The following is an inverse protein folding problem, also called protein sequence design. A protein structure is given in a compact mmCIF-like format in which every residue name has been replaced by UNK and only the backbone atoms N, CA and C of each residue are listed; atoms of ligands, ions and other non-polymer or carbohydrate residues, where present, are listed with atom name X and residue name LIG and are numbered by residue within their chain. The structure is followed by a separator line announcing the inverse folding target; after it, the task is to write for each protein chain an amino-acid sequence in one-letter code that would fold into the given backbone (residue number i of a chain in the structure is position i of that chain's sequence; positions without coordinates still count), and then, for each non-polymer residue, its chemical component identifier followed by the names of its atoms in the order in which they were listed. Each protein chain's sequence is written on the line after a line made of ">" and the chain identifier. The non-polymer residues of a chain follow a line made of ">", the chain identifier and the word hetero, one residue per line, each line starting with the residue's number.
data_IF_791871952871
#
_entry.id   IF_791871952871
#
_cell.length_a   1.000
_cell.length_b   1.000
_cell.length_c   1.000
_cell.angle_alpha   90.00
_cell.angle_beta   90.00
_cell.angle_gamma   90.00
#
_symmetry.space_group_name_H-M   'P 1'
#
loop_
_entity.id
_entity.type
_entity.pdbx_description
1 polymer ?
#
# COMPACT_ATOMS: atom_id res chain seq x y z
N UNK A 1 15.60 -0.29 39.34
CA UNK A 1 14.67 0.48 38.33
C UNK A 1 14.77 0.78 37.06
N UNK A 2 14.63 0.13 36.22
CA UNK A 2 15.67 -0.26 35.34
C UNK A 2 15.82 1.05 34.36
N UNK A 3 17.16 1.56 34.44
CA UNK A 3 17.40 2.69 34.07
C UNK A 3 17.82 2.42 32.35
N UNK A 4 16.98 1.40 31.22
CA UNK A 4 16.86 1.21 30.04
C UNK A 4 16.15 1.08 29.52
N UNK A 5 16.67 2.16 27.89
CA UNK A 5 16.30 2.29 26.56
C UNK A 5 15.15 3.04 26.15
N UNK A 6 15.48 4.31 26.48
CA UNK A 6 15.67 5.41 25.22
C UNK A 6 16.57 5.63 24.48
N UNK A 7 16.20 4.20 23.24
CA UNK A 7 17.50 5.11 22.62
C UNK A 7 17.02 5.97 21.63
N UNK A 8 17.26 7.18 21.88
CA UNK A 8 17.36 8.81 20.75
C UNK A 8 18.48 8.23 20.10
N UNK A 9 18.69 7.55 19.13
CA UNK A 9 19.67 7.34 18.57
C UNK A 9 19.19 8.41 17.28
N UNK A 10 20.08 9.04 16.76
CA UNK A 10 20.16 10.58 15.77
C UNK A 10 18.95 10.09 14.45
N UNK A 11 19.11 8.35 14.63
CA UNK A 11 18.34 8.27 13.38
C UNK A 11 16.51 7.74 13.00
N UNK A 12 16.71 7.87 14.40
CA UNK A 12 15.24 7.39 15.09
C UNK A 12 14.35 8.15 15.79
N UNK A 13 13.12 8.86 15.37
CA UNK A 13 12.75 9.78 15.89
C UNK A 13 11.92 8.95 17.69
N UNK A 14 11.95 10.05 18.73
CA UNK A 14 11.30 9.53 19.84
C UNK A 14 9.86 9.27 19.61
N UNK A 15 9.13 9.71 18.94
CA UNK A 15 7.96 10.01 18.63
C UNK A 15 7.72 8.27 17.56
N UNK A 16 8.46 7.58 17.15
CA UNK A 16 8.37 6.32 16.33
C UNK A 16 8.19 5.18 17.21
N UNK A 17 7.11 4.76 17.53
CA UNK A 17 6.93 3.96 18.63
C UNK A 17 7.12 2.73 17.63
N UNK A 18 8.35 1.72 17.82
CA UNK A 18 8.14 0.30 17.61
C UNK A 18 7.02 -0.89 17.48
N UNK A 19 6.25 -0.63 18.52
CA UNK A 19 4.54 -1.08 18.54
C UNK A 19 3.94 -0.62 17.62
N UNK A 20 3.61 0.60 16.90
CA UNK A 20 2.79 1.26 16.33
C UNK A 20 2.89 0.80 14.91
N UNK A 21 4.10 1.21 14.38
CA UNK A 21 5.05 0.35 13.38
C UNK A 21 4.79 -0.67 13.02
N UNK A 22 4.85 -1.77 14.12
CA UNK A 22 5.01 -3.41 13.59
C UNK A 22 3.18 -3.55 13.72
N UNK A 23 2.09 -2.90 14.35
CA UNK A 23 0.80 -2.82 14.13
C UNK A 23 0.47 -2.73 12.65
N UNK A 24 1.02 -1.21 12.50
CA UNK A 24 0.40 -0.79 10.94
C UNK A 24 0.76 -2.10 10.08
N UNK A 25 1.92 -2.23 10.03
CA UNK A 25 2.61 -3.24 8.54
C UNK A 25 1.84 -4.49 9.06
N UNK A 26 1.78 -5.27 10.77
CA UNK A 26 0.57 -6.31 10.90
C UNK A 26 -0.78 -5.90 9.73
N UNK A 27 -1.32 -4.83 9.80
CA UNK A 27 -2.80 -3.98 9.46
C UNK A 27 -2.75 -3.99 7.74
N UNK A 28 -1.34 -3.75 7.22
CA UNK A 28 -1.24 -3.63 5.99
C UNK A 28 -1.04 -5.17 5.18
N UNK A 29 -0.24 -6.35 6.11
CA UNK A 29 -0.32 -6.45 5.44
C UNK A 29 -1.67 -7.69 5.73
N UNK A 30 -2.52 -8.10 6.35
CA UNK A 30 -3.86 -8.11 6.56
C UNK A 30 -4.83 -7.93 5.61
N UNK A 31 -4.77 -6.87 5.04
CA UNK A 31 -5.61 -6.28 4.09
C UNK A 31 -5.02 -6.66 2.78
N UNK A 32 -3.63 -6.29 2.65
CA UNK A 32 -2.84 -7.00 1.43
C UNK A 32 -3.31 -8.67 1.06
N UNK A 33 -3.91 -9.57 2.68
CA UNK A 33 -4.25 -10.83 2.09
C UNK A 33 -5.81 -10.87 1.62
N UNK A 34 -6.65 -9.78 2.09
CA UNK A 34 -8.13 -9.51 1.97
C UNK A 34 -8.44 -9.45 0.38
N UNK A 35 -7.35 -8.95 -0.44
CA UNK A 35 -7.47 -8.92 -1.77
C UNK A 35 -6.73 -9.70 -3.13
N UNK A 36 -5.73 -10.76 -2.35
CA UNK A 36 -5.00 -11.91 -3.20
C UNK A 36 -5.91 -13.10 -2.98
N UNK A 37 -6.29 -13.78 -1.78
CA UNK A 37 -7.07 -15.33 -1.88
C UNK A 37 -8.31 -14.85 -1.82
N UNK A 38 -9.34 -13.40 -1.90
CA UNK A 38 -10.32 -12.89 -1.56
C UNK A 38 -10.74 -12.77 -3.20
N UNK A 39 -10.32 -12.26 -4.45
CA UNK A 39 -10.77 -11.59 -5.07
C UNK A 39 -10.68 -12.93 -6.28
N UNK A 40 -8.94 -14.07 -6.20
CA UNK A 40 -9.36 -15.03 -6.77
C UNK A 40 -9.93 -16.40 -6.46
N UNK A 41 -10.29 -16.37 -5.08
CA UNK A 41 -11.68 -17.36 -4.88
C UNK A 41 -12.90 -16.94 -5.57
N UNK A 42 -13.02 -16.18 -5.23
CA UNK A 42 -14.28 -15.59 -4.99
C UNK A 42 -14.91 -15.07 -6.65
N UNK A 43 -13.73 -14.97 -7.45
CA UNK A 43 -13.67 -14.76 -9.28
C UNK A 43 -13.48 -16.86 -9.05
N UNK A 44 -12.96 -17.38 -9.06
CA UNK A 44 -12.47 -18.58 -9.52
C UNK A 44 -13.88 -19.47 -9.11
N UNK A 45 -14.73 -19.40 -7.65
CA UNK A 45 -15.50 -19.52 -7.19
C UNK A 45 -16.87 -19.88 -7.94
N UNK A 46 -17.33 -18.98 -8.45
CA UNK A 46 -17.97 -18.52 -10.02
C UNK A 46 -17.99 -19.07 -10.92
N UNK A 47 -16.74 -18.90 -11.69
CA UNK A 47 -16.52 -19.69 -13.20
C UNK A 47 -16.68 -20.82 -13.15
N UNK A 48 -16.96 -21.43 -14.47
CA UNK A 48 -16.42 -22.69 -14.78
C UNK A 48 -15.48 -23.22 -14.97
N UNK A 49 -15.24 -24.50 -14.67
CA UNK A 49 -13.73 -24.82 -14.03
C UNK A 49 -12.62 -24.68 -15.76
N UNK A 50 -13.16 -25.05 -16.54
CA UNK A 50 -12.73 -24.44 -17.57
C UNK A 50 -12.11 -23.09 -18.32
N UNK A 51 -12.43 -22.02 -17.59
CA UNK A 51 -11.89 -21.01 -17.78
C UNK A 51 -10.89 -20.43 -16.19
N UNK A 52 -11.41 -20.79 -14.75
CA UNK A 52 -10.97 -20.21 -14.12
C UNK A 52 -9.97 -19.89 -14.35
N UNK A 53 -8.94 -20.48 -14.57
CA UNK A 53 -7.59 -20.23 -14.96
C UNK A 53 -7.23 -18.41 -15.17
N UNK A 54 -7.91 -18.55 -16.32
CA UNK A 54 -8.01 -17.05 -16.99
C UNK A 54 -8.34 -16.39 -16.55
N UNK A 55 -9.29 -16.07 -15.51
CA UNK A 55 -10.22 -15.45 -14.44
C UNK A 55 -9.18 -15.00 -13.52
N UNK A 56 -8.30 -15.87 -13.04
CA UNK A 56 -6.75 -15.79 -11.88
C UNK A 56 -5.90 -15.15 -12.58
N UNK A 57 -5.60 -15.38 -13.78
CA UNK A 57 -4.76 -14.80 -14.48
C UNK A 57 -5.00 -13.54 -14.51
N UNK A 58 -6.12 -12.63 -14.78
CA UNK A 58 -6.98 -11.53 -14.91
C UNK A 58 -7.04 -10.17 -13.83
N UNK A 59 -7.37 -11.32 -12.86
CA UNK A 59 -7.69 -10.60 -11.28
C UNK A 59 -6.02 -10.45 -10.65
N UNK A 60 -4.67 -11.32 -11.09
CA UNK A 60 -3.68 -10.77 -10.15
C UNK A 60 -3.45 -9.69 -11.24
N UNK A 61 -3.19 -9.75 -12.54
CA UNK A 61 -2.97 -8.48 -13.60
C UNK A 61 -3.36 -7.58 -13.12
N UNK A 62 -4.91 -7.60 -12.90
CA UNK A 62 -5.34 -6.31 -12.10
C UNK A 62 -5.16 -5.66 -11.21
N UNK A 63 -4.88 -6.70 -10.21
CA UNK A 63 -4.23 -6.24 -8.80
C UNK A 63 -2.53 -5.66 -8.84
N UNK A 64 -1.78 -5.91 -9.59
CA UNK A 64 -0.56 -5.38 -9.88
C UNK A 64 -0.48 -4.02 -10.36
N UNK A 65 -1.47 -3.93 -11.82
CA UNK A 65 -1.84 -3.01 -12.56
C UNK A 65 -2.22 -1.74 -11.30
N UNK A 66 -2.74 -2.06 -10.04
CA UNK A 66 -3.67 -1.04 -9.69
C UNK A 66 -2.38 -1.09 -8.53
N UNK A 67 -1.50 -1.64 -7.58
CA UNK A 67 -0.36 -1.73 -6.75
C UNK A 67 0.39 -0.66 -7.54
N UNK A 68 0.93 -0.77 -8.87
CA UNK A 68 1.89 -0.16 -9.41
C UNK A 68 1.61 1.17 -9.81
N UNK A 69 0.17 1.56 -9.89
CA UNK A 69 -0.40 3.21 -10.21
C UNK A 69 -0.65 3.58 -8.90
N UNK A 70 -1.34 2.72 -7.74
CA UNK A 70 -1.10 3.34 -6.59
C UNK A 70 0.32 4.22 -6.06
N UNK A 71 1.19 3.20 -6.09
CA UNK A 71 2.48 3.32 -5.70
C UNK A 71 3.08 4.90 -6.80
N UNK A 72 3.09 4.95 -7.79
CA UNK A 72 3.19 5.78 -8.92
C UNK A 72 2.75 7.22 -8.62
N UNK A 73 1.18 7.20 -8.62
CA UNK A 73 0.96 8.34 -8.59
C UNK A 73 -0.83 8.01 -7.23
N UNK A 74 -0.97 7.44 -7.26
CA UNK A 74 -2.44 7.11 -6.61
C UNK A 74 -1.76 7.50 -4.69
N UNK A 75 -0.84 7.78 -4.22
CA UNK A 75 -0.47 7.78 -3.03
C UNK A 75 -0.28 9.65 -2.97
N UNK A 76 0.43 10.07 -3.66
CA UNK A 76 0.73 11.87 -4.12
C UNK A 76 -0.91 12.32 -4.27
N UNK A 77 -2.09 11.01 -5.24
CA UNK A 77 -3.32 11.88 -5.19
C UNK A 77 -3.97 11.85 -3.69
N UNK A 78 -3.95 11.29 -3.36
CA UNK A 78 -4.72 10.44 -1.81
C UNK A 78 -3.82 11.54 -0.52
N UNK A 79 -2.84 11.87 -0.35
CA UNK A 79 -2.00 12.27 0.45
C UNK A 79 -1.32 13.33 -0.33
N UNK A 80 -0.79 14.09 -1.31
CA UNK A 80 -0.06 14.97 -1.55
C UNK A 80 -0.77 15.85 -1.55
N UNK A 81 -0.46 17.60 -2.24
CA UNK A 81 -0.89 18.43 -2.32
C UNK A 81 -2.17 18.35 -2.79
N UNK A 82 -3.36 19.46 -2.54
CA UNK A 82 -4.41 19.26 -3.23
C UNK A 82 -4.10 20.13 -4.13
N UNK A 83 -5.25 19.81 -6.10
CA UNK A 83 -5.23 20.70 -6.84
C UNK A 83 -6.31 21.18 -6.65
N UNK A 84 -7.67 20.58 -6.79
CA UNK A 84 -8.92 20.93 -6.48
C UNK A 84 -9.11 20.64 -4.90
N UNK A 85 -10.42 20.79 -4.22
CA UNK A 85 -11.17 20.57 -3.32
C UNK A 85 -11.24 19.18 -3.11
N UNK A 86 -11.38 18.04 -4.28
CA UNK A 86 -11.14 16.45 -3.89
C UNK A 86 -10.33 15.85 -4.65
N UNK A 87 -9.03 16.43 -5.59
CA UNK A 87 -8.34 16.03 -6.34
C UNK A 87 -7.25 16.32 -6.23
N UNK A 88 -5.88 15.35 -5.39
CA UNK A 88 -4.66 15.61 -5.33
C UNK A 88 -4.08 16.07 -6.64
N UNK A 89 -2.52 16.83 -6.68
CA UNK A 89 -1.84 16.71 -7.77
C UNK A 89 -1.03 15.29 -8.52
N UNK A 90 -1.95 14.95 -8.61
CA UNK A 90 -1.21 13.56 -10.40
C UNK A 90 -0.11 13.95 -10.54
N UNK A 91 0.97 13.98 -10.16
CA UNK A 91 2.67 13.60 -10.40
C UNK A 91 3.10 12.52 -10.48
N UNK A 92 3.76 11.50 -11.06
CA UNK A 92 4.77 10.80 -10.79
C UNK A 92 5.56 11.15 -9.65
N UNK A 93 5.90 9.99 -8.68
CA UNK A 93 6.46 10.31 -7.52
C UNK A 93 8.00 10.34 -7.43
N UNK A 94 8.39 9.87 -9.14
CA UNK A 94 9.77 10.12 -9.52
C UNK A 94 10.09 11.47 -10.31
N UNK A 95 8.73 12.64 -10.24
CA UNK A 95 9.29 14.14 -10.42
C UNK A 95 10.01 14.93 -10.10
N UNK A 96 10.64 15.31 -10.52
CA UNK A 96 11.65 16.37 -9.92
C UNK A 96 11.93 17.21 -8.26
N UNK A 97 10.11 17.06 -8.11
CA UNK A 97 10.19 17.58 -6.76
C UNK A 97 10.00 16.87 -5.50
N UNK A 98 9.97 15.53 -6.14
CA UNK A 98 10.29 14.47 -5.02
C UNK A 98 11.84 14.18 -4.66
N UNK A 99 12.47 14.71 -5.03
CA UNK A 99 14.25 14.91 -4.83
C UNK A 99 14.33 16.28 -3.98
N UNK A 100 13.65 17.16 -4.03
CA UNK A 100 14.03 18.37 -3.07
C UNK A 100 13.23 18.18 -1.68
N UNK A 101 12.59 17.22 -0.80
CA UNK A 101 11.83 17.71 0.35
C UNK A 101 12.48 16.70 1.14
#
# INVERSE_FOLDING_TARGET
>A
MSLGYQEDLPAVPGWLNKGDNAWQMTAATLVGIQSMPGLVILYASVVKKKWAVNSAFMALYAFAAVLICWVLVGYRMAFGDELLPFWGKGAPVLGQTALQS
#
